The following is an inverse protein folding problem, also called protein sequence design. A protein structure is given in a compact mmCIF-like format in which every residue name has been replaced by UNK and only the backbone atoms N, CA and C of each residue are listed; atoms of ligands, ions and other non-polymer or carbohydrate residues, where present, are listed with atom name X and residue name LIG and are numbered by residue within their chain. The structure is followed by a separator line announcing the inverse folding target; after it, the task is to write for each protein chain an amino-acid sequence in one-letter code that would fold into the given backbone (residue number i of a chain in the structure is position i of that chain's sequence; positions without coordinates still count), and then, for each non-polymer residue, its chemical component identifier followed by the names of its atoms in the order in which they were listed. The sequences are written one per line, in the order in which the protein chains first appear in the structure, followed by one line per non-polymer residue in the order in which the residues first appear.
data_IF_165917565379
#
_entry.id   IF_165917565379
#
_cell.length_a   1.000
_cell.length_b   1.000
_cell.length_c   1.000
_cell.angle_alpha   90.00
_cell.angle_beta   90.00
_cell.angle_gamma   90.00
#
_symmetry.space_group_name_H-M   'P 1'
#
loop_
_entity.id
_entity.type
_entity.pdbx_description
1 polymer ?
#
# COMPACT_ATOMS: atom_id res chain seq x y z
N UNK A 1 -24.81 7.16 16.29
CA UNK A 1 -23.38 6.98 16.47
C UNK A 1 -23.12 7.15 15.12
N UNK A 2 -22.22 8.29 14.84
CA UNK A 2 -21.88 8.48 13.37
C UNK A 2 -20.49 7.70 12.81
N UNK A 3 -21.06 7.14 11.76
CA UNK A 3 -19.23 6.31 11.00
C UNK A 3 -19.31 6.91 9.76
N UNK A 4 -17.57 6.98 9.74
CA UNK A 4 -17.38 7.67 8.40
C UNK A 4 -16.43 6.54 7.72
N UNK A 5 -17.03 6.40 6.81
CA UNK A 5 -16.47 5.20 5.30
C UNK A 5 -15.68 5.58 4.49
N UNK A 6 -14.40 5.69 5.25
CA UNK A 6 -12.83 6.10 4.31
C UNK A 6 -13.25 5.14 3.18
N UNK A 7 -13.14 4.17 3.12
CA UNK A 7 -13.06 3.35 1.92
C UNK A 7 -14.31 3.81 0.82
N UNK A 8 -15.06 3.83 0.91
CA UNK A 8 -16.10 4.14 0.10
C UNK A 8 -15.91 5.50 -0.68
N UNK A 9 -14.95 6.98 0.56
CA UNK A 9 -14.53 7.77 -0.04
C UNK A 9 -13.06 7.78 -0.73
N UNK A 10 -12.34 6.76 -0.87
CA UNK A 10 -10.62 6.23 -1.76
C UNK A 10 -11.28 5.45 -2.45
N UNK A 11 -12.83 5.03 -3.01
CA UNK A 11 -13.01 4.39 -4.37
C UNK A 11 -13.99 5.03 -4.86
N UNK A 12 -14.55 6.56 -4.84
CA UNK A 12 -15.89 6.92 -5.28
C UNK A 12 -15.22 7.64 -6.23
N UNK A 13 -16.11 7.18 -7.46
CA UNK A 13 -15.85 7.85 -9.24
C UNK A 13 -16.14 9.40 -9.49
N UNK A 14 -16.25 9.92 -8.52
CA UNK A 14 -17.27 11.21 -8.67
C UNK A 14 -15.58 12.11 -8.00
N UNK A 15 -14.87 11.71 -6.66
CA UNK A 15 -13.47 11.70 -6.82
C UNK A 15 -12.10 11.67 -7.36
N UNK A 16 -12.06 10.25 -7.65
CA UNK A 16 -10.98 9.21 -8.37
C UNK A 16 -11.54 8.83 -9.74
N UNK A 17 -10.25 9.18 -10.65
CA UNK A 17 -10.65 8.86 -12.26
C UNK A 17 -9.53 6.95 -11.84
N UNK A 18 -10.34 5.83 -12.52
CA UNK A 18 -10.11 4.63 -12.58
C UNK A 18 -9.84 4.14 -10.31
N UNK A 19 -11.07 4.34 -10.01
CA UNK A 19 -10.84 4.41 -8.56
C UNK A 19 -10.03 3.03 -7.98
N UNK A 20 -10.46 1.85 -8.41
CA UNK A 20 -10.02 0.40 -8.17
C UNK A 20 -9.29 0.10 -9.00
N UNK A 21 -8.28 1.23 -9.64
CA UNK A 21 -6.81 0.73 -10.70
C UNK A 21 -5.97 1.42 -9.75
N UNK A 22 -4.58 0.27 -9.68
CA UNK A 22 -3.49 0.80 -8.77
C UNK A 22 -2.81 1.86 -10.16
N UNK A 23 -3.10 3.22 -9.67
CA UNK A 23 -2.06 4.08 -10.61
C UNK A 23 -1.23 4.91 -9.79
N UNK A 24 -0.01 5.31 -9.29
CA UNK A 24 0.70 5.44 -8.38
C UNK A 24 0.87 7.46 -9.43
N UNK A 25 0.95 6.89 -10.22
CA UNK A 25 1.04 8.27 -10.93
C UNK A 25 -0.04 9.44 -11.18
N UNK A 26 -1.04 9.23 -10.27
CA UNK A 26 -2.74 9.95 -10.41
C UNK A 26 -1.78 10.98 -9.09
N UNK A 27 -0.81 10.83 -8.05
CA UNK A 27 -0.47 11.44 -7.45
C UNK A 27 0.41 12.64 -7.39
N UNK A 28 1.30 12.60 -8.83
CA UNK A 28 2.83 13.05 -9.21
C UNK A 28 1.91 14.84 -9.34
N UNK A 29 1.17 15.56 -9.33
CA UNK A 29 0.20 16.34 -9.44
C UNK A 29 -0.32 16.60 -8.22
N UNK A 30 -0.19 15.88 -7.12
CA UNK A 30 -0.14 16.30 -5.57
C UNK A 30 -1.98 16.26 -5.34
N UNK A 31 -2.51 15.17 -6.09
CA UNK A 31 -3.80 14.75 -5.86
C UNK A 31 -4.05 13.96 -4.79
N UNK A 32 -5.11 14.37 -4.04
CA UNK A 32 -4.45 13.56 -2.31
C UNK A 32 -5.75 14.47 -1.28
N UNK A 33 -5.54 16.12 -1.81
CA UNK A 33 -5.52 16.94 -0.88
C UNK A 33 -7.29 16.81 -0.46
N UNK A 34 -7.73 17.70 0.44
CA UNK A 34 -9.45 18.33 0.62
C UNK A 34 -9.95 16.98 1.01
N UNK A 35 -9.55 16.04 2.15
CA UNK A 35 -10.27 14.85 2.31
C UNK A 35 -9.99 14.14 1.73
N UNK A 36 -10.20 13.79 0.47
CA UNK A 36 -10.14 12.88 -0.74
C UNK A 36 -9.61 11.63 0.10
N UNK A 37 -8.29 11.21 0.23
CA UNK A 37 -7.51 10.35 0.79
C UNK A 37 -7.08 10.65 2.22
N UNK A 38 -7.58 9.41 3.30
CA UNK A 38 -7.86 9.57 4.76
C UNK A 38 -7.14 8.92 5.29
N UNK A 39 -6.16 8.17 5.02
CA UNK A 39 -5.65 6.43 5.37
C UNK A 39 -5.00 6.68 6.89
N UNK A 40 -4.78 7.72 7.34
CA UNK A 40 -4.62 7.52 8.97
C UNK A 40 -5.45 8.84 9.71
N UNK A 41 -6.49 9.58 8.96
CA UNK A 41 -8.11 10.07 9.53
C UNK A 41 -7.26 11.60 9.17
N UNK A 42 -8.38 12.31 10.24
CA UNK A 42 -7.83 13.91 10.44
C UNK A 42 -8.55 14.70 11.42
N UNK A 43 -7.96 15.97 11.89
CA UNK A 43 -8.39 16.75 13.40
C UNK A 43 -7.83 16.19 14.25
N UNK A 44 -8.41 16.04 15.63
CA UNK A 44 -8.27 15.43 17.10
C UNK A 44 -8.20 13.75 16.53
N UNK A 45 -8.61 13.31 16.23
CA UNK A 45 -8.40 11.87 16.04
C UNK A 45 -7.54 11.40 15.15
N UNK A 46 -6.67 12.08 14.21
CA UNK A 46 -6.19 11.61 13.23
C UNK A 46 -4.88 10.77 14.15
N UNK A 47 -4.89 9.73 13.44
CA UNK A 47 -3.65 8.36 13.77
C UNK A 47 -2.42 8.99 14.35
N UNK A 48 -1.80 8.71 15.42
CA UNK A 48 -0.82 9.26 15.84
C UNK A 48 0.66 8.68 15.69
N UNK A 49 0.48 7.66 14.89
CA UNK A 49 1.46 6.86 14.37
C UNK A 49 1.51 7.21 12.41
N UNK A 50 0.73 8.17 12.27
CA UNK A 50 0.84 8.53 10.78
C UNK A 50 2.24 8.66 10.65
N UNK A 51 3.00 9.83 11.42
CA UNK A 51 4.74 10.26 11.00
C UNK A 51 5.77 9.32 10.54
N UNK A 52 5.40 8.24 11.45
CA UNK A 52 6.39 6.84 11.51
C UNK A 52 5.85 6.02 10.62
N UNK A 53 4.38 5.71 9.95
CA UNK A 53 4.37 4.75 9.10
C UNK A 53 4.68 4.94 7.64
N UNK A 54 4.66 6.45 7.66
CA UNK A 54 5.19 7.42 6.43
C UNK A 54 6.55 6.92 6.24
N UNK A 55 7.91 7.12 6.93
CA UNK A 55 9.01 6.66 7.44
C UNK A 55 9.11 5.34 7.17
N UNK A 56 8.37 5.11 7.90
CA UNK A 56 9.16 2.99 7.73
C UNK A 56 8.38 2.80 5.97
N UNK A 57 7.01 3.02 6.19
CA UNK A 57 6.63 2.39 4.46
C UNK A 57 7.36 2.47 3.22
N UNK A 58 7.83 3.80 3.60
CA UNK A 58 8.97 4.62 2.78
C UNK A 58 10.58 3.80 2.31
N UNK A 59 10.99 3.56 3.41
CA UNK A 59 12.19 3.08 4.27
C UNK A 59 12.15 1.24 3.44
N UNK A 60 11.09 1.11 4.46
CA UNK A 60 10.90 -0.64 3.48
C UNK A 60 10.33 -0.83 2.28
N UNK A 61 9.85 -0.29 1.68
CA UNK A 61 9.58 -0.03 0.00
C UNK A 61 10.94 -0.34 -0.62
N UNK A 62 11.22 1.08 -0.33
CA UNK A 62 13.03 1.28 -0.90
C UNK A 62 14.18 -0.29 -0.69
N UNK A 63 13.88 -0.41 0.40
CA UNK A 63 14.87 -1.87 0.51
C UNK A 63 14.31 -3.22 -0.15
N UNK A 64 12.80 -2.99 0.12
CA UNK A 64 12.54 -4.15 -0.55
C UNK A 64 12.33 -4.45 -1.85
N UNK A 65 12.73 -2.88 -3.08
CA UNK A 65 12.86 -2.74 -4.13
C UNK A 65 14.01 -3.49 -4.70
N UNK A 66 15.44 -2.09 -3.71
CA UNK A 66 16.90 -2.36 -4.25
C UNK A 66 17.23 -3.58 -4.06
N UNK A 67 16.42 -4.18 -3.11
CA UNK A 67 17.72 -5.49 -2.36
C UNK A 67 17.07 -7.17 -3.33
N UNK A 68 15.89 -6.62 -3.80
CA UNK A 68 15.28 -8.38 -4.27
C UNK A 68 14.45 -8.12 -5.64
N UNK A 69 14.63 -9.24 -6.36
CA UNK A 69 13.74 -9.39 -7.60
C UNK A 69 12.55 -9.94 -7.12
N UNK A 70 11.18 -9.54 -7.12
CA UNK A 70 9.79 -9.94 -7.27
C UNK A 70 9.04 -11.02 -8.14
N UNK A 71 8.38 -12.13 -8.13
CA UNK A 71 7.69 -12.62 -9.12
C UNK A 71 6.48 -13.75 -8.22
N UNK A 72 5.36 -13.90 -9.42
CA UNK A 72 4.65 -14.67 -8.65
C UNK A 72 5.15 -15.70 -8.50
N UNK A 73 4.33 -16.90 -7.50
CA UNK A 73 4.30 -18.01 -7.50
C UNK A 73 3.85 -18.94 -8.42
N UNK A 74 2.85 -18.64 -9.39
CA UNK A 74 2.43 -19.08 -10.44
C UNK A 74 2.10 -18.30 -12.08
N UNK A 75 1.24 -18.53 -12.89
CA UNK A 75 1.11 -17.64 -13.53
C UNK A 75 -0.30 -16.91 -13.41
N UNK A 76 -0.77 -17.08 -12.59
CA UNK A 76 -1.66 -16.87 -12.04
C UNK A 76 -1.88 -15.20 -11.61
N UNK A 77 -3.37 -14.46 -11.84
CA UNK A 77 -3.49 -13.31 -11.10
C UNK A 77 -3.40 -13.62 -9.50
N UNK A 78 -2.92 -12.10 -9.01
CA UNK A 78 -2.64 -12.40 -7.51
C UNK A 78 -4.72 -11.82 -6.83
N UNK A 79 -5.27 -12.91 -5.98
CA UNK A 79 -6.46 -12.59 -5.99
C UNK A 79 -6.57 -11.40 -4.30
N UNK A 80 -7.26 -10.18 -5.38
CA UNK A 80 -7.11 -9.15 -4.58
C UNK A 80 -8.07 -9.02 -3.55
N UNK A 81 -8.84 -9.80 -3.36
CA UNK A 81 -10.41 -10.03 -2.59
C UNK A 81 -10.27 -9.32 -1.21
N UNK A 82 -10.66 -8.85 -0.49
CA UNK A 82 -10.81 -8.15 0.87
C UNK A 82 -11.27 -9.11 1.61
N UNK A 83 -10.35 -10.02 2.74
CA UNK A 83 -11.17 -10.88 4.00
C UNK A 83 -11.65 -9.67 5.07
N UNK A 84 -12.07 -10.60 6.03
CA UNK A 84 -12.91 -9.93 6.87
C UNK A 84 -12.27 -9.41 7.91
N UNK A 85 -12.38 -8.15 8.66
CA UNK A 85 -11.33 -7.72 9.78
C UNK A 85 -11.57 -6.14 9.25
N UNK A 86 -11.13 -5.14 10.10
CA UNK A 86 -10.63 -3.77 10.72
C UNK A 86 -9.85 -3.10 9.66
N UNK A 87 -9.05 -3.83 9.44
CA UNK A 87 -7.67 -3.47 8.49
C UNK A 87 -7.81 -4.00 7.21
N UNK A 88 -8.89 -4.39 6.29
CA UNK A 88 -8.99 -4.91 5.43
C UNK A 88 -7.88 -6.14 4.85
N UNK A 89 -7.76 -7.01 5.43
CA UNK A 89 -6.75 -7.96 5.20
C UNK A 89 -7.27 -8.09 3.75
N UNK A 90 -5.90 -9.21 2.65
CA UNK A 90 -6.67 -10.13 1.74
C UNK A 90 -7.39 -11.39 2.68
N UNK A 91 -8.31 -11.75 1.31
CA UNK A 91 -8.80 -12.84 2.05
C UNK A 91 -8.41 -14.55 1.91
N UNK A 92 -6.85 -14.52 1.04
CA UNK A 92 -6.09 -14.93 1.16
C UNK A 92 -4.61 -14.43 1.07
N UNK A 93 -4.01 -14.94 1.85
CA UNK A 93 -2.32 -14.51 2.58
C UNK A 93 -2.04 -14.46 0.73
N UNK A 94 -0.64 -12.95 0.82
CA UNK A 94 0.25 -13.01 -0.33
C UNK A 94 1.44 -13.87 -0.47
N UNK A 95 1.28 -15.01 -1.30
CA UNK A 95 2.45 -15.42 -1.16
C UNK A 95 3.57 -14.72 -2.51
N UNK A 96 4.51 -14.68 -2.48
CA UNK A 96 5.48 -14.11 -3.68
C UNK A 96 6.94 -14.78 -3.46
N UNK A 97 7.38 -14.85 -5.02
CA UNK A 97 8.88 -15.55 -4.82
C UNK A 97 9.39 -13.87 -4.84
N UNK A 98 10.91 -14.63 -4.00
CA UNK A 98 11.77 -12.87 -3.44
C UNK A 98 13.49 -13.99 -3.54
N UNK A 99 14.00 -13.29 -4.74
CA UNK A 99 15.30 -13.72 -4.95
C UNK A 99 16.46 -12.20 -4.88
N UNK A 100 17.47 -12.46 -4.07
CA UNK A 100 18.49 -11.47 -3.89
C UNK A 100 18.55 -10.57 -5.36
N UNK A 101 19.10 -9.36 -5.64
CA UNK A 101 19.27 -8.86 -6.88
C UNK A 101 20.69 -8.76 -6.68
N UNK A 102 21.27 -9.28 -8.02
CA UNK A 102 22.48 -9.74 -8.21
C UNK A 102 24.01 -8.56 -7.41
N UNK A 103 23.40 -7.23 -7.57
CA UNK A 103 24.01 -6.18 -7.29
C UNK A 103 24.15 -6.01 -5.01
N UNK A 104 23.08 -7.36 -4.74
CA UNK A 104 23.18 -7.63 -3.19
C UNK A 104 23.15 -8.30 -2.47
N UNK A 105 23.63 -9.81 -3.44
CA UNK A 105 24.13 -10.79 -2.70
C UNK A 105 25.00 -10.53 -1.82
N UNK A 106 25.95 -9.84 -2.22
CA UNK A 106 27.57 -10.03 -1.16
C UNK A 106 27.02 -9.57 0.02
N UNK A 107 26.40 -8.47 0.02
CA UNK A 107 26.09 -7.54 1.39
C UNK A 107 24.56 -8.52 2.19
N UNK A 108 23.98 -8.97 1.68
CA UNK A 108 22.53 -9.65 1.89
C UNK A 108 23.15 -11.08 2.84
N UNK A 109 24.66 -11.60 1.58
CA UNK A 109 25.01 -12.69 2.51
C UNK A 109 26.12 -12.61 3.63
N UNK A 110 26.00 -11.20 3.96
CA UNK A 110 27.15 -10.68 4.81
C UNK A 110 26.54 -10.49 6.10
N UNK A 111 25.07 -10.16 6.43
CA UNK A 111 24.19 -10.04 8.17
C UNK A 111 24.17 -11.33 8.17
#
# INVERSE_FOLDING_TARGET
MLLVNTWSIHRDTKLWVEPTKFMPERFEGGEGGGYKLLPFGAGRRACPGAGLAKRIIGLTLGVLIQCFEWDRVSKEEINLTEGTGLTMPKAEPLEALCRPRQSMVNLLSSM
#
